data_IF_472219509532
#
_entry.id   IF_472219509532
#
_cell.length_a   1.000
_cell.length_b   1.000
_cell.length_c   1.000
_cell.angle_alpha   90.00
_cell.angle_beta   90.00
_cell.angle_gamma   90.00
#
_symmetry.space_group_name_H-M   'P 1'
#
loop_
_entity.id
_entity.type
_entity.pdbx_description
1 polymer ?
#
# COMPACT_ATOMS: atom_id res chain seq x y z
N UNK A 1 5.43 -10.47 -29.96
CA UNK A 1 5.52 -8.95 -28.60
C UNK A 1 5.58 -9.24 -27.07
N UNK A 2 5.89 -9.04 -26.04
CA UNK A 2 5.75 -9.34 -24.89
C UNK A 2 5.34 -8.41 -24.44
N UNK A 3 4.27 -8.36 -23.76
CA UNK A 3 3.12 -7.17 -23.00
C UNK A 3 4.16 -6.81 -21.74
N UNK A 4 3.30 -5.81 -20.80
CA UNK A 4 4.26 -6.19 -19.32
C UNK A 4 2.90 -6.17 -18.77
N UNK A 5 3.22 -7.04 -17.74
CA UNK A 5 2.17 -7.78 -16.88
C UNK A 5 2.10 -7.33 -15.39
N UNK A 6 0.97 -6.81 -15.61
CA UNK A 6 0.72 -5.99 -13.58
C UNK A 6 1.01 -7.35 -12.89
N UNK A 7 2.29 -6.89 -11.50
CA UNK A 7 2.10 -7.68 -10.53
C UNK A 7 1.01 -7.87 -10.03
N UNK A 8 0.29 -8.62 -9.99
CA UNK A 8 -1.24 -8.72 -9.12
C UNK A 8 -1.04 -8.76 -7.78
N UNK A 9 0.11 -9.75 -7.07
CA UNK A 9 0.21 -9.89 -5.47
C UNK A 9 0.65 -8.22 -5.16
N UNK A 10 1.73 -7.11 -5.78
CA UNK A 10 1.39 -5.81 -5.21
C UNK A 10 0.27 -4.98 -5.83
N UNK A 11 -0.64 -5.39 -7.06
CA UNK A 11 -2.11 -4.17 -7.00
C UNK A 11 -3.03 -4.65 -6.00
N UNK A 12 -2.81 -6.10 -4.96
CA UNK A 12 -4.34 -6.14 -4.42
C UNK A 12 -3.45 -5.41 -3.01
N UNK A 13 -2.36 -5.26 -2.54
CA UNK A 13 -1.75 -4.29 -1.54
C UNK A 13 -2.26 -2.63 -1.51
N UNK A 14 -1.73 -2.29 -3.17
CA UNK A 14 -1.33 -0.93 -3.28
C UNK A 14 -2.80 -0.43 -3.66
N UNK A 15 -3.22 1.01 -3.27
CA UNK A 15 -4.30 1.68 -4.14
C UNK A 15 -4.26 2.95 -3.86
N UNK A 16 -4.79 3.87 -4.59
CA UNK A 16 -4.74 5.24 -5.87
C UNK A 16 -5.58 6.16 -5.11
N UNK A 17 -5.41 7.41 -4.15
CA UNK A 17 -6.68 8.72 -4.52
C UNK A 17 -6.88 9.12 -5.57
N UNK A 18 -7.92 9.53 -5.20
CA UNK A 18 -8.45 10.67 -6.70
C UNK A 18 -7.11 12.01 -6.82
N UNK A 19 -6.25 12.00 -6.03
CA UNK A 19 -5.42 13.11 -6.15
C UNK A 19 -4.07 12.31 -6.10
N UNK A 20 -3.51 10.88 -6.67
CA UNK A 20 -2.81 9.96 -7.28
C UNK A 20 -1.46 9.76 -5.96
N UNK A 21 -1.88 10.06 -4.73
CA UNK A 21 -1.56 9.29 -3.78
C UNK A 21 -1.70 7.66 -3.32
N UNK A 22 -0.20 7.17 -3.28
CA UNK A 22 -0.39 5.70 -2.86
C UNK A 22 -1.00 5.42 -1.94
N UNK A 23 -1.44 4.67 -1.42
CA UNK A 23 -1.79 3.80 -0.46
C UNK A 23 -1.64 2.52 -0.01
N UNK A 24 -1.40 2.30 1.32
CA UNK A 24 -1.34 0.98 1.86
C UNK A 24 -1.73 0.78 3.22
N UNK A 25 -2.37 -0.45 3.93
CA UNK A 25 -2.41 -0.77 5.38
C UNK A 25 -1.41 -0.77 5.88
N UNK A 26 -1.45 -0.73 7.23
CA UNK A 26 -0.34 -0.44 8.21
C UNK A 26 0.13 -1.64 8.80
N UNK A 27 1.46 -2.15 8.58
CA UNK A 27 2.17 -4.03 8.89
C UNK A 27 1.81 -3.88 10.15
N UNK A 28 2.36 -5.53 10.71
CA UNK A 28 2.23 -5.87 12.15
C UNK A 28 0.52 -5.78 12.44
N UNK A 29 -0.38 -5.88 12.26
CA UNK A 29 -1.88 -5.57 12.50
C UNK A 29 -2.23 -7.04 12.29
N UNK A 30 -1.95 -8.20 12.25
CA UNK A 30 -2.81 -9.52 12.44
C UNK A 30 -2.06 -10.21 13.87
N UNK A 31 -1.12 -10.35 14.94
CA UNK A 31 -1.20 -11.07 16.25
C UNK A 31 -0.29 -9.94 16.99
N UNK A 32 -0.69 -9.94 18.31
CA UNK A 32 0.30 -9.34 19.59
C UNK A 32 -0.39 -7.92 19.61
N UNK A 33 -1.74 -7.79 19.44
CA UNK A 33 -2.36 -6.36 19.91
C UNK A 33 -2.60 -6.24 20.91
N UNK A 34 -2.45 -7.22 22.23
CA UNK A 34 -2.58 -6.98 23.42
C UNK A 34 -1.60 -5.91 24.22
N UNK A 35 -0.46 -6.55 23.82
CA UNK A 35 0.67 -5.86 24.11
C UNK A 35 1.20 -4.06 23.37
N UNK A 36 0.48 -4.26 22.76
CA UNK A 36 0.79 -2.46 22.03
C UNK A 36 -0.02 -2.09 22.31
N UNK A 37 0.38 -0.21 22.55
CA UNK A 37 -0.51 0.97 22.88
C UNK A 37 -1.57 1.06 21.96
N UNK A 38 -3.00 1.19 22.61
CA UNK A 38 -4.14 1.74 22.16
C UNK A 38 -3.73 2.88 20.86
N UNK A 39 -2.68 3.76 20.92
CA UNK A 39 -2.58 4.71 19.80
C UNK A 39 -1.93 3.75 18.75
N UNK A 40 -1.22 2.70 19.22
CA UNK A 40 -0.80 2.09 17.62
C UNK A 40 -1.95 1.36 17.12
N UNK A 41 -2.87 0.77 18.17
CA UNK A 41 -3.68 -0.36 16.99
C UNK A 41 -4.80 0.47 16.77
N UNK A 42 -5.04 1.96 17.13
CA UNK A 42 -6.11 2.82 16.47
C UNK A 42 -5.66 3.33 14.70
N UNK A 43 -4.46 3.00 14.48
CA UNK A 43 -3.81 3.31 13.18
C UNK A 43 -4.07 1.58 12.15
N UNK A 44 -4.07 0.73 12.65
CA UNK A 44 -4.39 -0.26 12.17
C UNK A 44 -5.75 -0.24 10.81
N UNK A 45 -6.54 0.54 11.27
CA UNK A 45 -8.20 0.40 10.68
C UNK A 45 -7.68 1.66 9.19
N UNK A 46 -6.75 2.38 9.32
CA UNK A 46 -6.35 3.18 8.35
C UNK A 46 -5.83 3.02 7.32
N UNK A 47 -6.06 3.72 6.28
CA UNK A 47 -5.04 3.47 5.11
C UNK A 47 -4.11 4.30 4.98
N UNK A 48 -2.42 4.51 5.32
CA UNK A 48 -1.58 5.08 4.92
C UNK A 48 -1.36 5.58 3.46
N UNK A 49 -0.61 6.69 3.71
CA UNK A 49 0.43 7.15 2.38
C UNK A 49 1.39 6.29 2.55
N UNK A 50 2.40 6.00 0.87
CA UNK A 50 2.82 5.29 1.12
C UNK A 50 4.42 6.33 0.97
N UNK A 51 5.37 5.91 1.44
CA UNK A 51 6.57 6.95 1.22
C UNK A 51 6.67 7.39 -0.20
N UNK A 52 7.38 8.81 -0.26
CA UNK A 52 8.04 9.04 -1.80
C UNK A 52 9.03 8.07 -2.05
N UNK A 53 9.74 7.65 -1.38
CA UNK A 53 11.25 7.22 -2.54
C UNK A 53 10.24 5.83 -3.17
N UNK A 54 9.61 5.08 -2.35
CA UNK A 54 8.83 4.02 -3.12
C UNK A 54 7.89 4.09 -4.07
N UNK A 55 7.27 5.20 -4.15
CA UNK A 55 6.64 5.39 -5.13
C UNK A 55 7.13 5.13 -6.74
N UNK A 56 7.95 5.25 -7.41
CA UNK A 56 8.70 4.88 -8.53
C UNK A 56 8.39 3.77 -8.92
N UNK A 57 9.30 2.79 -7.73
CA UNK A 57 8.95 1.78 -7.82
C UNK A 57 7.91 0.76 -7.54
N UNK A 58 6.89 0.90 -7.06
CA UNK A 58 5.79 0.45 -7.28
C UNK A 58 4.47 0.59 -8.76
N UNK A 59 5.10 2.07 -8.88
CA UNK A 59 4.35 2.33 -10.07
C UNK A 59 4.71 1.31 -11.31
N UNK A 60 5.96 0.94 -10.95
CA UNK A 60 7.14 0.15 -12.54
C UNK A 60 5.95 -1.12 -11.84
N UNK A 61 5.95 -1.98 -11.08
CA UNK A 61 5.34 -3.22 -11.25
C UNK A 61 3.88 -3.16 -11.66
N UNK A 62 2.83 -1.82 -10.97
CA UNK A 62 1.67 -1.77 -11.30
C UNK A 62 1.07 -0.94 -12.63
N UNK A 63 1.78 -1.01 -13.65
CA UNK A 63 1.36 0.27 -14.54
C UNK A 63 -0.19 0.37 -14.72
N UNK A 64 -1.09 0.01 -13.99
CA UNK A 64 -2.43 0.18 -13.71
C UNK A 64 -2.71 0.72 -13.04
N UNK A 65 -2.01 1.24 -12.25
CA UNK A 65 -2.14 2.66 -10.86
C UNK A 65 -1.53 3.55 -11.42
N UNK A 66 -0.89 3.69 -12.86
CA UNK A 66 -1.25 5.15 -13.05
C UNK A 66 -2.10 5.88 -14.10
N UNK A 67 -2.69 6.79 -12.75
CA UNK A 67 -3.58 7.77 -13.09
C UNK A 67 -3.20 8.92 -12.64
#
# INVERSE_FOLDING_TARGET
>A
MPKMKTHKGAQRRYGVTGSGKLLRMKRNSSHLRRKKPRAVTRTYSKKQSVDATQRKRILRLVPALNR
#
